data_IF_912089637251
#
_entry.id   IF_912089637251
#
_cell.length_a   1.000
_cell.length_b   1.000
_cell.length_c   1.000
_cell.angle_alpha   90.00
_cell.angle_beta   90.00
_cell.angle_gamma   90.00
#
_symmetry.space_group_name_H-M   'P 1'
#
loop_
_entity.id
_entity.type
_entity.pdbx_description
1 polymer ?
#
# COMPACT_ATOMS: atom_id res chain seq x y z
N UNK A 1 11.31 25.89 47.52
CA UNK A 1 9.83 24.74 46.62
C UNK A 1 10.33 23.27 47.27
N UNK A 2 8.87 22.60 47.21
CA UNK A 2 9.14 20.81 47.21
C UNK A 2 9.39 20.02 46.17
N UNK A 3 9.97 19.70 45.52
CA UNK A 3 9.85 18.70 44.19
C UNK A 3 8.42 17.79 44.39
N UNK A 4 7.31 18.32 43.14
CA UNK A 4 6.76 17.00 42.81
C UNK A 4 7.03 16.04 43.08
N UNK A 5 8.03 15.45 42.29
CA UNK A 5 8.39 14.25 42.23
C UNK A 5 8.67 13.18 43.56
N UNK A 6 9.91 14.14 43.95
CA UNK A 6 9.94 13.05 45.41
C UNK A 6 10.55 13.81 46.38
N UNK A 7 9.47 14.76 46.61
CA UNK A 7 9.18 15.48 48.05
C UNK A 7 10.72 16.54 48.74
N UNK A 8 11.64 16.69 47.58
CA UNK A 8 12.95 17.04 48.36
C UNK A 8 12.67 18.95 48.27
N UNK A 9 13.16 19.14 49.23
CA UNK A 9 12.88 20.64 49.47
C UNK A 9 14.30 21.30 49.06
N UNK A 10 13.90 22.30 48.50
CA UNK A 10 15.05 23.04 47.63
C UNK A 10 14.90 24.78 47.37
N UNK A 11 15.85 25.42 47.17
CA UNK A 11 15.70 26.66 46.84
C UNK A 11 14.48 26.78 45.76
N UNK A 12 13.70 28.13 45.20
CA UNK A 12 12.61 28.71 44.33
C UNK A 12 13.12 29.14 43.10
N UNK A 13 15.06 29.35 43.26
CA UNK A 13 15.50 29.63 41.84
C UNK A 13 15.93 28.52 41.25
N UNK A 14 15.85 27.03 41.25
CA UNK A 14 16.16 26.16 40.72
C UNK A 14 15.07 25.56 39.27
N UNK A 15 15.23 25.71 38.16
CA UNK A 15 14.74 25.44 37.32
C UNK A 15 14.54 23.78 36.93
N UNK A 16 15.54 22.97 37.49
CA UNK A 16 14.96 21.55 38.14
C UNK A 16 15.33 20.86 39.35
N UNK A 17 14.83 19.93 39.87
CA UNK A 17 15.28 19.75 40.65
C UNK A 17 16.61 18.89 40.91
N UNK A 18 17.45 19.04 42.44
CA UNK A 18 18.87 18.61 42.34
C UNK A 18 19.00 17.45 42.65
N UNK A 19 17.87 16.69 43.31
CA UNK A 19 17.77 15.34 43.84
C UNK A 19 17.36 14.08 42.31
N UNK A 20 16.31 14.80 41.84
CA UNK A 20 15.73 14.06 40.60
C UNK A 20 15.74 14.44 39.25
N UNK A 21 16.52 15.72 38.52
CA UNK A 21 16.42 16.00 37.80
C UNK A 21 14.93 16.40 37.15
N UNK A 22 14.04 16.76 38.02
CA UNK A 22 12.80 17.61 37.24
C UNK A 22 12.73 18.55 36.85
N UNK A 23 12.46 18.69 35.72
CA UNK A 23 12.36 20.18 35.14
C UNK A 23 10.88 20.66 35.25
N UNK A 24 10.92 22.00 36.29
CA UNK A 24 9.65 22.25 36.73
C UNK A 24 8.90 23.48 35.56
N UNK A 25 9.61 23.73 34.85
CA UNK A 25 8.92 24.62 34.00
C UNK A 25 8.04 23.31 32.64
N UNK A 26 8.43 22.26 32.36
CA UNK A 26 7.66 21.31 31.27
C UNK A 26 7.06 20.62 32.45
N UNK A 27 6.89 20.13 33.91
CA UNK A 27 6.09 19.75 34.91
C UNK A 27 4.73 20.72 35.11
N UNK A 28 5.20 22.24 34.82
CA UNK A 28 3.85 22.36 35.08
C UNK A 28 3.18 23.05 33.63
N UNK A 29 3.84 23.16 32.66
CA UNK A 29 3.39 23.21 31.04
C UNK A 29 2.27 22.31 31.16
N UNK A 30 2.32 21.39 31.46
CA UNK A 30 1.35 19.96 31.12
C UNK A 30 -0.24 19.83 32.18
N UNK A 31 0.26 20.44 32.75
CA UNK A 31 -1.41 20.69 34.06
C UNK A 31 -1.59 22.07 33.99
N UNK A 32 -3.07 22.64 33.44
CA UNK A 32 -3.75 23.96 33.97
C UNK A 32 -3.61 23.69 35.18
N UNK A 33 -3.61 25.16 36.19
CA UNK A 33 -3.91 24.61 37.56
C UNK A 33 -5.93 24.99 37.46
N UNK A 34 -6.55 23.73 37.81
CA UNK A 34 -7.87 23.99 38.49
C UNK A 34 -8.07 24.78 39.48
N UNK A 35 -9.05 25.37 39.61
CA UNK A 35 -9.35 26.20 41.21
C UNK A 35 -10.14 24.76 42.02
N UNK A 36 -9.76 25.17 43.70
CA UNK A 36 -10.16 23.95 44.15
C UNK A 36 -11.74 23.82 44.29
N UNK A 37 -11.97 23.33 44.26
CA UNK A 37 -13.40 22.91 45.32
C UNK A 37 -13.64 21.15 45.76
N UNK A 38 -14.33 20.58 46.55
CA UNK A 38 -13.97 20.04 47.72
C UNK A 38 -14.82 19.05 47.45
N UNK A 39 -13.80 17.67 47.05
CA UNK A 39 -14.23 16.23 46.76
C UNK A 39 -15.06 15.69 47.07
N UNK A 40 -15.94 14.47 46.22
CA UNK A 40 -16.91 13.38 45.99
C UNK A 40 -16.87 12.62 45.25
N UNK A 41 -16.58 11.04 46.02
CA UNK A 41 -15.96 10.33 45.26
C UNK A 41 -16.49 9.47 43.95
N UNK A 42 -15.07 9.66 43.21
CA UNK A 42 -15.93 7.81 42.33
C UNK A 42 -14.77 7.70 41.81
N UNK A 43 -13.78 6.50 42.26
CA UNK A 43 -12.87 5.73 41.64
C UNK A 43 -13.99 5.54 40.26
N UNK A 44 -13.37 6.11 39.46
CA UNK A 44 -13.48 5.66 37.78
C UNK A 44 -11.70 4.67 37.11
N UNK A 45 -11.63 4.10 37.65
CA UNK A 45 -10.31 3.03 37.24
C UNK A 45 -10.63 3.42 35.49
N UNK A 46 -9.74 4.33 34.91
CA UNK A 46 -9.42 4.83 34.10
C UNK A 46 -8.82 3.66 33.08
N UNK A 47 -9.73 2.62 32.86
CA UNK A 47 -9.39 1.60 31.89
C UNK A 47 -8.25 1.89 30.57
N UNK A 48 -7.11 1.74 31.07
CA UNK A 48 -5.86 2.46 30.16
C UNK A 48 -6.37 1.36 29.11
N UNK A 49 -7.45 1.38 27.89
CA UNK A 49 -7.69 0.47 26.93
C UNK A 49 -6.49 0.37 26.14
N UNK A 50 -5.54 -0.82 25.40
CA UNK A 50 -4.68 -0.43 23.99
C UNK A 50 -5.87 -0.14 23.45
N UNK A 51 -4.89 1.35 22.64
CA UNK A 51 -5.49 1.05 21.61
C UNK A 51 -5.62 0.46 20.38
N UNK A 52 -6.97 0.25 20.66
CA UNK A 52 -7.11 -0.78 19.18
C UNK A 52 -6.58 -0.83 18.37
N UNK A 53 -5.61 -1.14 17.29
CA UNK A 53 -5.23 -0.74 15.97
C UNK A 53 -6.80 -0.76 15.29
N UNK A 54 -6.95 -0.18 14.89
CA UNK A 54 -8.47 0.06 14.07
C UNK A 54 -7.86 0.03 12.55
N UNK A 55 -8.22 -1.16 12.01
CA UNK A 55 -7.81 -1.09 10.79
C UNK A 55 -8.96 -0.16 9.61
N UNK A 56 -10.02 0.55 10.65
CA UNK A 56 -10.64 1.57 9.84
C UNK A 56 -10.26 2.47 9.57
N UNK A 57 -9.42 2.99 10.97
CA UNK A 57 -8.74 4.28 10.81
C UNK A 57 -7.87 4.55 10.41
N UNK A 58 -6.97 3.19 9.98
CA UNK A 58 -5.67 2.95 9.39
C UNK A 58 -6.09 3.08 7.46
N UNK A 59 -7.06 2.59 7.11
CA UNK A 59 -7.37 2.37 5.95
C UNK A 59 -8.12 3.49 5.44
N UNK A 60 -8.35 4.38 6.22
CA UNK A 60 -9.78 5.77 6.06
C UNK A 60 -9.54 6.92 6.78
N UNK A 61 -8.25 7.42 7.45
CA UNK A 61 -7.34 8.49 7.99
C UNK A 61 -7.52 9.47 7.22
N UNK A 62 -8.03 10.10 6.41
CA UNK A 62 -7.97 11.35 5.40
C UNK A 62 -7.03 12.08 6.02
N UNK A 63 -6.16 12.34 5.38
CA UNK A 63 -5.48 13.57 5.69
C UNK A 63 -5.66 15.36 4.91
N UNK A 64 -6.17 15.73 6.37
CA UNK A 64 -7.09 17.08 5.00
C UNK A 64 -6.08 17.76 4.87
N UNK A 65 -5.43 18.00 3.78
CA UNK A 65 -5.06 18.87 3.11
C UNK A 65 -5.91 19.85 2.49
N UNK A 66 -5.65 21.07 3.14
CA UNK A 66 -6.50 22.12 2.86
C UNK A 66 -6.58 22.81 1.25
N UNK A 67 -5.43 22.42 0.48
CA UNK A 67 -4.62 22.85 -0.69
C UNK A 67 -5.90 22.54 -1.93
N UNK A 68 -7.07 23.39 -2.32
CA UNK A 68 -7.55 22.93 -3.80
C UNK A 68 -6.93 22.39 -4.89
N UNK A 69 -5.68 23.03 -5.05
CA UNK A 69 -4.83 22.36 -6.51
C UNK A 69 -4.56 21.03 -5.80
N UNK A 70 -4.06 20.84 -4.51
CA UNK A 70 -3.66 19.41 -4.38
C UNK A 70 -4.95 18.44 -4.81
N UNK A 71 -5.82 18.88 -4.33
CA UNK A 71 -7.39 18.29 -4.51
C UNK A 71 -7.99 18.11 -5.88
N UNK A 72 -7.45 19.15 -6.40
CA UNK A 72 -7.78 19.25 -8.40
C UNK A 72 -6.98 18.15 -9.12
N UNK A 73 -5.64 17.96 -8.62
CA UNK A 73 -4.46 17.17 -9.07
C UNK A 73 -5.14 15.53 -9.06
N UNK A 74 -5.73 15.48 -7.56
CA UNK A 74 -6.07 13.96 -7.12
C UNK A 74 -7.34 13.79 -7.57
N UNK A 75 -8.08 14.79 -8.06
CA UNK A 75 -9.15 14.01 -8.83
C UNK A 75 -9.23 14.06 -10.98
N UNK A 76 -8.08 14.64 -11.18
CA UNK A 76 -7.42 14.59 -12.94
C UNK A 76 -6.87 13.12 -12.45
N UNK A 77 -5.90 12.87 -11.90
CA UNK A 77 -5.32 11.63 -11.47
C UNK A 77 -6.45 10.45 -11.33
N UNK A 78 -7.94 10.64 -10.25
CA UNK A 78 -8.54 9.44 -10.57
C UNK A 78 -9.50 9.54 -11.65
N UNK A 79 -9.80 10.70 -12.28
CA UNK A 79 -10.55 10.57 -13.95
C UNK A 79 -9.88 9.76 -15.20
N UNK A 80 -8.61 10.25 -14.72
CA UNK A 80 -7.64 9.23 -15.41
C UNK A 80 -7.37 7.64 -15.26
N UNK A 81 -7.41 7.18 -14.40
CA UNK A 81 -7.29 6.38 -13.67
C UNK A 81 -8.75 5.21 -13.94
N UNK A 82 -9.86 5.59 -13.56
CA UNK A 82 -10.97 5.53 -13.68
C UNK A 82 -11.34 5.19 -15.30
N UNK A 83 -11.18 6.05 -16.11
CA UNK A 83 -11.41 5.97 -17.91
C UNK A 83 -10.43 4.64 -18.10
N UNK A 84 -9.04 4.81 -18.32
CA UNK A 84 -7.93 3.83 -17.90
C UNK A 84 -8.64 2.38 -17.57
N UNK A 85 -8.91 2.26 -16.07
CA UNK A 85 -9.47 1.46 -15.56
C UNK A 85 -10.60 0.50 -16.02
N UNK A 86 -11.59 0.96 -16.60
CA UNK A 86 -12.41 0.79 -17.52
C UNK A 86 -12.20 0.10 -19.33
N UNK A 87 -11.25 1.25 -19.61
CA UNK A 87 -10.84 0.55 -20.79
C UNK A 87 -9.63 -0.53 -20.61
N UNK A 88 -8.88 -1.02 -19.59
CA UNK A 88 -8.32 -2.26 -19.74
C UNK A 88 -9.59 -3.53 -19.01
N UNK A 89 -10.31 -3.30 -17.92
CA UNK A 89 -11.30 -4.39 -17.81
C UNK A 89 -12.59 -4.67 -19.31
N UNK A 90 -12.62 -3.78 -20.24
CA UNK A 90 -13.14 -4.29 -21.48
C UNK A 90 -12.57 -4.61 -22.34
N UNK A 91 -11.04 -4.14 -22.61
CA UNK A 91 -10.09 -4.94 -23.30
C UNK A 91 -10.11 -6.64 -23.43
N UNK A 92 -10.16 -6.64 -24.22
CA UNK A 92 -9.50 -8.20 -24.28
C UNK A 92 -8.12 -8.39 -23.39
N UNK A 93 -7.69 -9.68 -22.63
CA UNK A 93 -6.68 -9.76 -22.03
C UNK A 93 -5.60 -10.13 -23.06
N UNK A 94 -5.68 -11.22 -24.36
CA UNK A 94 -5.06 -10.54 -25.31
C UNK A 94 -4.46 -9.29 -25.84
N UNK A 95 -4.90 -8.37 -25.79
CA UNK A 95 -4.47 -6.79 -26.42
C UNK A 95 -3.15 -6.76 -25.43
N UNK A 96 -2.20 -6.11 -26.43
CA UNK A 96 -0.95 -5.53 -25.87
C UNK A 96 -1.50 -4.20 -24.55
N UNK A 97 -0.75 -4.19 -23.47
CA UNK A 97 -0.75 -2.98 -22.36
C UNK A 97 0.41 -1.79 -22.70
N UNK A 98 0.23 -0.89 -22.82
CA UNK A 98 1.71 -0.23 -22.76
C UNK A 98 2.16 -0.24 -20.79
N UNK A 99 1.53 -0.77 -19.96
CA UNK A 99 2.01 -0.53 -18.35
C UNK A 99 2.76 -1.86 -18.62
N UNK A 100 3.04 -2.71 -19.66
CA UNK A 100 4.11 -3.74 -19.54
C UNK A 100 4.91 -3.32 -19.39
N UNK A 101 5.38 -2.38 -20.23
CA UNK A 101 6.48 -1.93 -20.18
C UNK A 101 7.76 -1.01 -18.71
N UNK A 102 6.66 -0.67 -18.34
CA UNK A 102 6.30 -0.46 -16.92
C UNK A 102 6.58 -1.31 -15.79
N UNK A 103 6.30 -2.64 -16.04
CA UNK A 103 6.29 -3.48 -14.99
C UNK A 103 7.57 -4.34 -15.35
N UNK A 104 8.18 -4.16 -16.74
CA UNK A 104 8.84 -5.18 -17.16
C UNK A 104 10.30 -5.20 -16.42
N UNK A 105 11.00 -4.06 -16.08
CA UNK A 105 11.78 -3.50 -15.18
C UNK A 105 11.87 -4.33 -13.60
N UNK A 106 10.82 -4.33 -12.88
CA UNK A 106 10.36 -5.06 -11.76
C UNK A 106 10.16 -6.50 -12.00
N UNK A 107 9.57 -6.91 -12.73
CA UNK A 107 9.87 -8.39 -13.15
C UNK A 107 11.18 -8.54 -13.54
N UNK A 108 12.04 -8.41 -14.56
CA UNK A 108 13.36 -8.59 -14.60
C UNK A 108 14.41 -8.94 -13.14
N UNK A 109 14.22 -7.26 -12.38
CA UNK A 109 15.02 -7.11 -11.34
C UNK A 109 14.21 -8.64 -10.16
N UNK A 110 13.30 -9.14 -9.98
CA UNK A 110 12.40 -10.25 -9.57
C UNK A 110 13.59 -11.15 -10.10
N UNK A 111 13.59 -12.04 -11.18
CA UNK A 111 14.07 -13.08 -11.19
C UNK A 111 15.44 -12.91 -10.61
N UNK A 112 16.66 -11.86 -10.49
CA UNK A 112 17.89 -11.57 -10.03
C UNK A 112 17.36 -11.59 -8.27
N UNK A 113 16.72 -11.15 -8.02
CA UNK A 113 16.41 -10.88 -6.28
C UNK A 113 16.09 -12.33 -5.92
N UNK A 114 15.37 -13.37 -6.42
CA UNK A 114 14.79 -14.46 -6.34
C UNK A 114 15.58 -15.72 -6.78
N UNK A 115 16.73 -15.76 -7.70
CA UNK A 115 18.03 -16.40 -7.95
C UNK A 115 18.23 -17.09 -6.99
N UNK A 116 18.89 -16.74 -6.01
CA UNK A 116 19.11 -17.65 -4.98
C UNK A 116 18.64 -18.24 -4.11
N UNK A 117 17.17 -18.44 -4.27
CA UNK A 117 16.53 -19.44 -3.70
C UNK A 117 15.98 -20.81 -4.79
N UNK A 118 17.04 -20.89 -5.86
CA UNK A 118 17.10 -21.85 -6.78
C UNK A 118 16.09 -21.23 -8.09
N UNK A 119 15.83 -22.25 -9.75
CA UNK A 119 15.84 -21.53 -10.57
C UNK A 119 14.11 -21.50 -10.70
N UNK A 120 13.05 -22.09 -10.00
CA UNK A 120 11.61 -22.65 -9.75
C UNK A 120 11.78 -20.72 -9.31
N UNK A 121 12.08 -20.87 -8.36
CA UNK A 121 11.63 -19.35 -7.20
C UNK A 121 12.45 -17.99 -8.53
N UNK A 122 13.48 -18.04 -9.20
CA UNK A 122 14.23 -17.41 -9.64
C UNK A 122 13.19 -16.70 -10.96
N UNK A 123 12.36 -18.24 -11.86
CA UNK A 123 11.41 -17.63 -12.30
C UNK A 123 10.22 -17.16 -12.12
N UNK A 124 9.43 -17.97 -10.84
CA UNK A 124 8.33 -16.95 -10.52
C UNK A 124 8.15 -15.79 -9.78
N UNK A 125 9.99 -15.39 -9.49
CA UNK A 125 10.76 -13.87 -9.47
C UNK A 125 9.97 -13.02 -10.05
N UNK A 126 10.50 -13.25 -11.47
CA UNK A 126 9.65 -12.29 -11.91
C UNK A 126 8.15 -11.59 -11.76
N UNK A 127 7.49 -12.33 -12.01
CA UNK A 127 6.02 -12.29 -11.73
C UNK A 127 6.15 -11.39 -10.10
N UNK A 128 6.50 -12.20 -9.04
CA UNK A 128 6.40 -11.95 -7.91
C UNK A 128 7.10 -9.78 -7.42
N UNK A 129 8.46 -9.82 -8.76
CA UNK A 129 8.80 -8.51 -8.57
C UNK A 129 8.01 -7.39 -8.76
N UNK A 130 7.39 -7.76 -9.98
CA UNK A 130 6.32 -6.66 -10.44
C UNK A 130 5.17 -6.46 -10.01
N UNK A 131 4.93 -7.75 -8.81
CA UNK A 131 3.37 -7.75 -8.12
C UNK A 131 4.08 -6.86 -6.57
N UNK A 132 5.04 -7.20 -6.24
CA UNK A 132 5.94 -6.86 -4.80
C UNK A 132 6.03 -5.17 -4.89
N UNK A 133 6.41 -4.74 -6.16
CA UNK A 133 6.31 -3.52 -6.05
C UNK A 133 5.34 -2.28 -5.92
N UNK A 134 4.34 -2.42 -6.53
CA UNK A 134 3.12 -1.65 -6.15
C UNK A 134 2.51 -2.20 -5.17
N UNK A 135 2.65 -3.11 -4.44
CA UNK A 135 1.96 -3.36 -2.97
C UNK A 135 3.38 -3.17 -2.05
N UNK A 136 4.42 -2.67 -2.00
CA UNK A 136 5.57 -2.10 -1.60
C UNK A 136 5.39 -0.38 -1.45
N UNK A 137 5.01 0.09 -2.89
CA UNK A 137 4.51 1.17 -2.82
C UNK A 137 3.12 1.53 -1.90
N UNK A 138 1.86 0.64 -1.97
CA UNK A 138 0.47 1.02 -1.04
C UNK A 138 0.92 0.92 0.19
N UNK A 139 1.75 -0.33 0.86
CA UNK A 139 2.18 -0.20 2.32
C UNK A 139 3.09 0.85 2.68
N UNK A 140 3.67 1.62 1.66
CA UNK A 140 4.26 2.60 2.45
C UNK A 140 3.66 3.72 2.62
N UNK A 141 2.27 4.10 1.49
CA UNK A 141 1.93 5.02 1.16
C UNK A 141 0.93 5.77 2.68
N UNK A 142 0.63 4.12 2.97
CA UNK A 142 -0.47 3.69 3.94
C UNK A 142 0.32 3.87 5.58
N UNK A 143 1.53 3.41 5.59
CA UNK A 143 2.12 3.03 7.11
C UNK A 143 3.11 3.99 6.89
N UNK A 144 3.69 5.01 6.30
CA UNK A 144 4.57 5.93 6.66
C UNK A 144 4.25 7.14 6.20
N UNK A 145 3.27 7.54 5.10
CA UNK A 145 3.15 8.90 4.68
C UNK A 145 1.70 8.92 4.53
N UNK A 146 0.84 8.11 5.25
CA UNK A 146 -0.54 7.97 5.80
C UNK A 146 -1.52 8.84 4.03
N UNK A 147 -0.92 8.55 2.69
CA UNK A 147 -1.58 8.83 1.96
C UNK A 147 -2.30 7.49 1.70
N UNK A 148 -3.36 8.24 1.72
CA UNK A 148 -4.51 7.04 1.54
C UNK A 148 -5.18 7.02 0.09
N UNK A 149 -5.00 7.90 -0.53
CA UNK A 149 -5.33 8.39 -2.17
C UNK A 149 -4.59 7.56 -3.07
N UNK A 150 -2.93 7.96 -2.70
CA UNK A 150 -2.12 7.43 -3.22
C UNK A 150 -1.62 5.70 -3.25
N UNK A 151 -2.17 5.50 -1.84
CA UNK A 151 -2.04 3.96 -1.62
C UNK A 151 -3.23 3.39 -2.30
N UNK A 152 -4.38 3.82 -2.40
CA UNK A 152 -5.65 3.47 -3.81
C UNK A 152 -4.99 3.35 -5.00
N UNK A 153 -4.31 4.57 -5.23
CA UNK A 153 -3.76 4.04 -6.77
C UNK A 153 -2.55 3.28 -6.96
N UNK A 154 -1.89 3.08 -6.10
CA UNK A 154 -1.06 1.64 -5.93
C UNK A 154 -1.96 0.49 -5.78
N UNK A 155 -2.57 0.43 -5.32
CA UNK A 155 -3.77 -0.98 -5.38
C UNK A 155 -4.15 -0.93 -7.13
N UNK A 156 -4.65 0.21 -7.85
CA UNK A 156 -4.74 0.03 -8.70
C UNK A 156 -3.66 -0.01 -9.83
N UNK A 157 -2.71 -0.08 -9.46
CA UNK A 157 -1.68 -0.37 -10.45
C UNK A 157 -1.01 -2.04 -10.12
N UNK A 158 -1.49 -2.90 -8.93
CA UNK A 158 -1.32 -3.93 -8.34
C UNK A 158 -2.10 -4.98 -9.19
N UNK A 159 -3.30 -4.32 -9.49
CA UNK A 159 -4.70 -4.94 -9.92
C UNK A 159 -4.49 -4.91 -11.51
N UNK A 160 -3.92 -4.10 -12.13
CA UNK A 160 -3.32 -4.02 -13.63
C UNK A 160 -2.52 -4.92 -13.64
N UNK A 161 -1.25 -5.01 -12.90
CA UNK A 161 -0.35 -5.74 -13.09
C UNK A 161 -0.67 -7.54 -13.12
N UNK A 162 -1.92 -8.01 -12.55
CA UNK A 162 -2.65 -9.36 -12.48
C UNK A 162 -3.12 -9.40 -14.27
N UNK A 163 -3.48 -8.17 -14.55
CA UNK A 163 -3.76 -8.53 -16.25
C UNK A 163 -3.19 -8.31 -16.93
N UNK A 164 -2.28 -7.91 -16.50
CA UNK A 164 -0.35 -7.89 -17.59
C UNK A 164 -0.34 -9.17 -18.02
N UNK A 165 0.10 -10.11 -16.79
CA UNK A 165 0.34 -11.05 -16.43
C UNK A 165 -0.51 -12.12 -17.01
N UNK A 166 -1.51 -11.58 -17.44
CA UNK A 166 -2.79 -13.14 -17.54
C UNK A 166 -2.30 -13.04 -18.84
N UNK A 167 -2.29 -12.69 -19.77
CA UNK A 167 -1.70 -13.22 -21.47
C UNK A 167 -0.79 -13.79 -21.30
N UNK A 168 0.24 -13.60 -20.58
CA UNK A 168 1.88 -14.80 -20.33
C UNK A 168 1.52 -15.41 -19.76
N UNK A 169 0.42 -15.77 -18.83
CA UNK A 169 -0.05 -17.10 -18.07
C UNK A 169 -0.44 -18.01 -18.86
N UNK A 170 -1.41 -17.41 -19.91
CA UNK A 170 -1.97 -17.84 -20.62
C UNK A 170 -1.49 -18.59 -22.22
N UNK A 171 -0.37 -17.83 -22.23
CA UNK A 171 0.78 -18.77 -23.16
C UNK A 171 1.73 -19.98 -23.16
N UNK A 172 1.47 -20.20 -21.65
CA UNK A 172 2.40 -20.97 -21.26
C UNK A 172 2.47 -22.14 -22.34
N UNK A 173 1.38 -22.83 -22.95
CA UNK A 173 1.41 -24.07 -23.72
C UNK A 173 1.66 -23.75 -24.90
N UNK A 174 0.86 -22.66 -25.34
CA UNK A 174 1.34 -22.08 -26.68
C UNK A 174 2.56 -21.34 -27.19
N UNK A 175 3.55 -20.94 -26.34
CA UNK A 175 4.40 -20.26 -26.46
C UNK A 175 4.67 -19.57 -27.13
N UNK A 176 3.81 -18.27 -28.11
CA UNK A 176 3.91 -17.75 -29.56
C UNK A 176 4.09 -16.81 -28.95
N UNK A 177 3.58 -15.55 -27.66
CA UNK A 177 4.29 -14.57 -26.77
C UNK A 177 5.58 -14.31 -27.48
N UNK A 178 5.50 -13.17 -27.87
CA UNK A 178 7.32 -12.78 -27.96
C UNK A 178 8.12 -11.79 -26.43
N UNK A 179 8.68 -12.26 -26.37
CA UNK A 179 9.48 -12.84 -25.05
C UNK A 179 10.35 -11.45 -25.06
N UNK A 180 10.85 -10.98 -24.04
CA UNK A 180 12.09 -9.89 -23.64
C UNK A 180 13.40 -10.23 -25.11
N UNK A 181 14.01 -9.56 -25.83
CA UNK A 181 14.93 -9.66 -26.64
C UNK A 181 14.49 -10.75 -27.80
N UNK A 182 13.13 -10.66 -28.33
CA UNK A 182 12.61 -10.49 -29.40
C UNK A 182 12.56 -12.36 -29.91
N UNK A 183 12.66 -12.82 -28.88
CA UNK A 183 12.54 -14.61 -29.12
C UNK A 183 11.04 -14.88 -28.77
N UNK A 184 10.63 -15.77 -29.03
CA UNK A 184 9.53 -16.44 -28.82
C UNK A 184 10.05 -17.89 -27.54
N UNK A 185 8.82 -18.13 -26.50
CA UNK A 185 9.41 -19.27 -25.84
C UNK A 185 9.24 -20.66 -26.95
N UNK A 186 8.68 -20.99 -27.95
CA UNK A 186 9.01 -21.79 -28.75
C UNK A 186 10.53 -21.95 -29.38
N UNK A 187 10.85 -20.53 -29.81
CA UNK A 187 11.99 -20.48 -30.19
C UNK A 187 13.36 -20.80 -29.32
N UNK A 188 13.11 -20.91 -27.84
CA UNK A 188 13.66 -20.74 -26.99
C UNK A 188 14.24 -22.27 -26.21
N UNK A 189 15.03 -22.51 -25.31
CA UNK A 189 15.02 -23.70 -24.20
C UNK A 189 14.48 -23.81 -23.70
N UNK A 190 13.65 -24.75 -23.17
CA UNK A 190 12.56 -25.19 -22.24
C UNK A 190 13.19 -24.09 -20.76
N UNK A 191 12.51 -24.13 -20.11
CA UNK A 191 13.03 -22.27 -19.07
C UNK A 191 13.33 -21.03 -19.30
N UNK A 192 13.04 -20.71 -20.46
CA UNK A 192 13.22 -19.68 -21.18
C UNK A 192 11.73 -18.73 -21.36
N UNK A 193 10.47 -19.30 -20.89
CA UNK A 193 8.84 -18.89 -20.98
C UNK A 193 8.93 -19.04 -19.14
N UNK A 194 8.54 -18.13 -18.21
CA UNK A 194 8.63 -18.01 -16.95
C UNK A 194 7.03 -19.32 -16.66
N UNK A 195 6.39 -18.81 -17.03
CA UNK A 195 5.17 -19.61 -16.97
C UNK A 195 5.25 -21.18 -17.96
N UNK A 196 5.44 -21.52 -18.57
CA UNK A 196 5.93 -22.43 -18.86
C UNK A 196 6.26 -23.51 -17.90
N UNK A 197 7.64 -23.00 -17.27
CA UNK A 197 8.40 -23.47 -16.82
C UNK A 197 7.67 -23.89 -15.11
N UNK A 198 6.95 -22.71 -14.73
CA UNK A 198 6.80 -22.58 -13.31
C UNK A 198 5.50 -23.42 -13.41
N UNK A 199 4.57 -23.89 -14.23
CA UNK A 199 3.58 -24.81 -14.62
C UNK A 199 3.71 -25.92 -14.90
N UNK A 200 5.14 -26.32 -15.38
CA UNK A 200 5.45 -27.65 -15.63
C UNK A 200 6.27 -27.76 -14.75
N UNK A 201 6.72 -27.74 -14.03
CA UNK A 201 7.55 -28.21 -12.85
C UNK A 201 6.76 -28.35 -11.45
N UNK A 202 5.41 -28.34 -11.51
CA UNK A 202 4.35 -28.54 -10.21
C UNK A 202 3.15 -29.60 -11.39
N UNK A 203 3.25 -30.16 -12.49
CA UNK A 203 2.25 -30.72 -13.13
C UNK A 203 1.04 -29.94 -13.86
N UNK A 204 0.91 -28.69 -13.18
CA UNK A 204 -0.30 -27.62 -13.79
C UNK A 204 -0.44 -26.89 -15.20
N UNK A 205 0.22 -27.59 -15.90
CA UNK A 205 0.84 -26.78 -17.52
C UNK A 205 -0.86 -26.62 -18.12
N UNK A 206 -1.32 -27.61 -17.90
CA UNK A 206 -3.17 -27.85 -18.74
C UNK A 206 -3.73 -26.41 -17.96
N UNK A 207 -3.65 -26.09 -16.72
CA UNK A 207 -4.43 -24.78 -16.54
C UNK A 207 -3.97 -23.73 -16.37
N UNK A 208 -3.45 -23.50 -17.56
CA UNK A 208 -2.88 -21.88 -18.09
C UNK A 208 -3.87 -21.22 -18.13
N UNK A 209 -5.17 -21.58 -18.80
CA UNK A 209 -5.87 -20.60 -19.30
C UNK A 209 -6.91 -20.37 -18.16
N UNK A 210 -7.23 -21.58 -17.23
CA UNK A 210 -7.82 -20.84 -16.11
C UNK A 210 -6.93 -20.06 -15.25
N UNK A 211 -6.06 -20.36 -14.81
CA UNK A 211 -4.79 -19.54 -13.87
C UNK A 211 -4.86 -18.15 -14.63
N UNK A 212 -4.44 -17.92 -16.06
CA UNK A 212 -4.66 -16.80 -16.81
C UNK A 212 -5.91 -16.12 -16.41
N UNK A 213 -7.10 -16.66 -16.53
CA UNK A 213 -8.72 -16.53 -16.27
C UNK A 213 -9.19 -15.40 -14.82
N UNK A 214 -8.41 -16.50 -13.91
CA UNK A 214 -8.00 -15.98 -12.45
C UNK A 214 -7.59 -14.78 -12.34
N UNK A 215 -6.40 -15.08 -13.28
CA UNK A 215 -5.28 -13.52 -13.00
C UNK A 215 -6.12 -12.14 -13.34
N UNK A 216 -6.82 -12.41 -14.67
CA UNK A 216 -7.30 -10.91 -14.90
C UNK A 216 -9.06 -10.50 -14.42
N UNK A 217 -8.88 -11.59 -14.14
CA UNK A 217 -10.43 -11.47 -13.20
C UNK A 217 -10.09 -10.86 -11.64
N UNK A 218 -9.37 -11.39 -11.20
CA UNK A 218 -8.32 -10.90 -9.99
C UNK A 218 -8.27 -9.55 -9.80
N UNK A 219 -7.51 -8.74 -11.16
CA UNK A 219 -7.03 -7.69 -11.55
C UNK A 219 -8.21 -6.97 -11.62
N UNK A 220 -9.10 -7.13 -12.33
CA UNK A 220 -10.01 -6.76 -12.48
C UNK A 220 -10.91 -5.87 -11.66
N UNK A 221 -11.22 -6.83 -10.07
CA UNK A 221 -11.48 -6.90 -8.99
C UNK A 221 -10.97 -6.07 -8.37
N UNK A 222 -9.59 -5.53 -8.42
CA UNK A 222 -8.73 -5.17 -7.44
C UNK A 222 -8.75 -3.39 -8.10
N UNK A 223 -8.68 -3.23 -9.33
CA UNK A 223 -8.93 -2.07 -10.10
C UNK A 223 -10.27 -1.64 -9.82
N UNK A 224 -11.38 -2.08 -9.71
CA UNK A 224 -12.73 -1.69 -9.20
C UNK A 224 -12.66 -1.42 -7.72
N UNK A 225 -11.90 -2.14 -6.91
CA UNK A 225 -11.87 -1.80 -5.26
C UNK A 225 -11.17 -0.52 -5.28
N UNK A 226 -10.17 -0.75 -6.23
CA UNK A 226 -9.22 0.75 -5.83
C UNK A 226 -10.09 1.94 -5.90
N UNK A 227 -10.41 2.05 -7.47
CA UNK A 227 -11.56 2.85 -7.66
C UNK A 227 -12.33 3.16 -6.72
N UNK A 228 -13.08 2.39 -6.22
CA UNK A 228 -14.10 2.72 -4.95
C UNK A 228 -13.21 3.27 -4.07
N UNK A 229 -12.41 2.75 -3.00
CA UNK A 229 -11.79 3.36 -2.42
C UNK A 229 -10.88 4.85 -2.48
N UNK A 230 -10.31 5.22 -3.72
CA UNK A 230 -9.98 6.51 -4.08
C UNK A 230 -11.45 7.73 -4.17
N UNK A 231 -12.82 6.95 -4.55
CA UNK A 231 -13.52 7.61 -4.63
C UNK A 231 -14.05 8.16 -3.44
N UNK A 232 -14.27 7.62 -2.47
CA UNK A 232 -14.58 7.70 -1.23
C UNK A 232 -13.48 8.43 -0.17
N UNK A 233 -12.54 8.37 -0.35
CA UNK A 233 -11.32 8.93 0.22
C UNK A 233 -11.40 10.57 -0.24
N UNK A 234 -11.54 10.55 -2.12
CA UNK A 234 -11.99 11.93 -2.61
C UNK A 234 -13.01 12.80 -1.94
N UNK A 235 -14.31 11.82 -1.88
CA UNK A 235 -15.62 12.32 -1.25
C UNK A 235 -15.51 13.12 0.11
N UNK A 236 -15.14 12.15 1.06
CA UNK A 236 -14.69 12.25 2.54
C UNK A 236 -13.01 13.83 2.34
N UNK A 237 -12.94 14.09 1.45
CA UNK A 237 -11.57 15.58 0.92
C UNK A 237 -12.64 16.27 1.06
N UNK A 238 -13.43 16.15 -0.35
CA UNK A 238 -14.68 16.92 -0.54
C UNK A 238 -15.53 17.76 0.34
N UNK A 239 -16.34 16.86 1.02
CA UNK A 239 -17.05 16.95 2.12
C UNK A 239 -16.08 18.43 3.52
N UNK A 240 -14.80 17.98 3.82
CA UNK A 240 -13.75 18.78 4.47
C UNK A 240 -13.83 19.97 3.86
N UNK A 241 -13.65 20.42 2.69
CA UNK A 241 -13.21 21.35 1.75
C UNK A 241 -13.46 22.48 2.55
N UNK A 242 -13.42 22.99 3.36
CA UNK A 242 -14.77 24.18 3.70
C UNK A 242 -14.14 25.19 2.30
N UNK A 243 -14.75 25.31 1.31
CA UNK A 243 -15.08 26.14 -0.10
C UNK A 243 -15.27 27.54 1.09
N UNK A 244 -15.15 28.42 1.53
CA UNK A 244 -15.01 29.66 2.00
C UNK A 244 -14.57 30.61 0.62
#
# INVERSE_FOLDING_TARGET
MNCPKCRFEQEDTNTECVRCGLVFSKYYRGRRPEPDLPSSVSESEDKLTPQGFSLKDFLFEVEIETNPFYFAGRILVFAGLLLWGIKLILTPMTAGNFMHLVNLPFHEAGHLFFRPLGQWMASLGGTLGQLLMPAVCMAVFLLKTKDVFAASVSMWWLGENFMDIAPYINDARSLKLPLLGGNTGESSPYGFHDWEYILGEINLLHHDHVLAQVSDKLGSLLIMASLAWGSFVLFKQYRRLHLR
#
